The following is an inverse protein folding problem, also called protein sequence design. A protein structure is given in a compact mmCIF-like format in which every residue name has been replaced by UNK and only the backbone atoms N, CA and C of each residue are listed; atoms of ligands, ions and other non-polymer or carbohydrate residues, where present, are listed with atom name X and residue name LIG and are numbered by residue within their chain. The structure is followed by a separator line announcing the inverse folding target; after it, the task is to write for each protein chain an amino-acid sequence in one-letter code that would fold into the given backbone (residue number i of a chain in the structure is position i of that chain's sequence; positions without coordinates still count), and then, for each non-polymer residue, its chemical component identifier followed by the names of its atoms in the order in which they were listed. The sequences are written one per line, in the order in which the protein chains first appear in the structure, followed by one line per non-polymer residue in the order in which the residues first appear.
data_IF_028336002913
#
_entry.id   IF_028336002913
#
_cell.length_a   1.000
_cell.length_b   1.000
_cell.length_c   1.000
_cell.angle_alpha   90.00
_cell.angle_beta   90.00
_cell.angle_gamma   90.00
#
_symmetry.space_group_name_H-M   'P 1'
#
loop_
_entity.id
_entity.type
_entity.pdbx_description
1 polymer ?
#
# COMPACT_ATOMS: atom_id res chain seq x y z
N UNK A 1 -14.10 -3.23 -7.58
CA UNK A 1 -14.18 -3.95 -6.53
C UNK A 1 -14.33 -3.70 -5.02
N UNK A 2 -15.05 -4.27 -4.06
CA UNK A 2 -15.26 -3.87 -2.87
C UNK A 2 -13.88 -3.84 -2.04
N UNK A 3 -14.25 -2.38 -1.15
CA UNK A 3 -13.18 -1.90 -0.66
C UNK A 3 -12.45 -2.78 0.12
N UNK A 4 -13.07 -4.04 1.20
CA UNK A 4 -12.56 -5.23 1.93
C UNK A 4 -11.88 -5.89 0.75
N UNK A 5 -11.91 -6.70 -0.13
CA UNK A 5 -11.52 -7.47 -1.04
C UNK A 5 -10.23 -6.25 -1.80
N UNK A 6 -9.97 -4.95 -2.04
CA UNK A 6 -9.06 -4.15 -2.26
C UNK A 6 -7.95 -4.17 -1.18
N UNK A 7 -8.42 -3.55 -0.07
CA UNK A 7 -7.27 -3.69 1.16
C UNK A 7 -7.10 -5.04 1.66
N UNK A 8 -7.43 -6.24 1.18
CA UNK A 8 -7.15 -7.63 1.52
C UNK A 8 -5.44 -7.80 0.12
N UNK A 9 -5.96 -7.58 -1.27
CA UNK A 9 -4.89 -7.52 -1.76
C UNK A 9 -3.57 -6.28 -1.53
N UNK A 10 -3.68 -5.24 -1.38
CA UNK A 10 -2.88 -4.41 -0.93
C UNK A 10 -2.17 -5.10 -0.33
N UNK A 11 -2.63 -5.41 1.25
CA UNK A 11 -1.77 -5.87 2.53
C UNK A 11 -0.98 -7.26 2.04
N UNK A 12 -1.77 -8.02 1.06
CA UNK A 12 -1.13 -9.08 0.71
C UNK A 12 0.32 -8.90 -0.27
N UNK A 13 -0.19 -7.68 -1.60
CA UNK A 13 1.08 -7.13 -1.94
C UNK A 13 2.21 -6.51 -0.94
N UNK A 14 1.90 -5.81 0.26
CA UNK A 14 2.79 -5.82 1.36
C UNK A 14 3.33 -6.91 1.93
N UNK A 15 2.96 -8.04 2.10
CA UNK A 15 3.69 -9.12 2.95
C UNK A 15 4.48 -9.35 1.62
N UNK A 16 3.90 -9.61 0.54
CA UNK A 16 4.79 -10.77 -0.38
C UNK A 16 6.28 -9.43 -1.40
N UNK A 17 5.47 -8.46 -1.22
CA UNK A 17 6.69 -7.43 -1.91
C UNK A 17 8.03 -6.98 -1.05
N UNK A 18 7.53 -6.31 0.37
CA UNK A 18 8.03 -6.36 1.09
C UNK A 18 9.01 -7.05 2.23
N UNK A 19 8.61 -8.42 2.05
CA UNK A 19 9.18 -9.77 2.72
C UNK A 19 9.00 -9.64 4.07
N UNK A 20 7.67 -9.05 4.98
CA UNK A 20 7.71 -8.61 6.21
C UNK A 20 7.14 -10.16 6.66
N UNK A 21 8.26 -10.81 7.42
CA UNK A 21 8.42 -12.28 8.20
C UNK A 21 7.72 -11.85 9.31
N UNK A 22 7.00 -13.22 9.64
CA UNK A 22 6.28 -13.49 11.04
C UNK A 22 5.22 -12.40 10.73
N UNK A 23 4.67 -11.62 10.08
CA UNK A 23 3.44 -11.19 9.67
C UNK A 23 2.19 -11.23 9.07
N UNK A 24 1.01 -11.29 8.90
CA UNK A 24 0.18 -11.65 8.21
C UNK A 24 -0.94 -11.07 7.89
N UNK A 25 -1.79 -10.72 7.23
CA UNK A 25 -2.83 -9.55 6.60
C UNK A 25 -3.45 -9.35 7.84
N UNK A 26 -3.51 -9.80 8.87
CA UNK A 26 -4.03 -9.40 10.04
C UNK A 26 -3.58 -8.53 11.17
N UNK A 27 -2.21 -8.78 10.97
CA UNK A 27 -1.29 -7.57 11.31
C UNK A 27 -1.27 -6.50 11.13
N UNK A 28 -1.75 -6.15 9.70
CA UNK A 28 -1.76 -4.59 8.88
C UNK A 28 -2.71 -3.77 9.35
N UNK A 29 -2.92 -3.12 10.05
CA UNK A 29 -4.05 -2.66 10.48
C UNK A 29 -4.79 -1.35 9.09
N UNK A 30 -5.73 -1.08 8.85
CA UNK A 30 -6.05 -0.21 7.69
C UNK A 30 -5.75 0.35 7.80
N UNK A 31 -5.83 1.51 8.99
CA UNK A 31 -5.78 3.37 9.47
C UNK A 31 -3.75 3.00 9.88
N UNK A 32 -3.63 2.35 10.09
CA UNK A 32 -2.36 2.39 10.97
C UNK A 32 -1.18 2.86 9.98
N UNK A 33 -0.28 3.46 10.27
CA UNK A 33 0.74 4.15 9.46
C UNK A 33 1.76 3.10 9.00
N UNK A 34 2.27 2.87 7.77
CA UNK A 34 2.65 2.33 7.10
C UNK A 34 4.41 2.21 7.26
N UNK A 35 4.69 3.73 7.74
CA UNK A 35 6.19 4.00 7.49
C UNK A 35 6.39 4.50 9.16
N UNK A 36 7.91 4.69 9.73
CA UNK A 36 8.16 4.97 11.09
C UNK A 36 7.62 3.89 11.61
N UNK A 37 7.01 4.47 12.77
CA UNK A 37 6.46 3.86 13.67
C UNK A 37 5.23 2.92 13.54
N UNK A 38 4.53 2.70 12.25
CA UNK A 38 3.86 1.80 11.79
C UNK A 38 4.63 0.48 11.73
N UNK A 39 4.60 -0.08 10.19
CA UNK A 39 5.42 -1.21 10.37
C UNK A 39 7.02 -0.86 9.99
N UNK A 40 7.25 0.33 9.82
CA UNK A 40 8.76 0.71 10.07
C UNK A 40 9.52 0.40 8.34
N UNK A 41 8.68 0.88 8.06
CA UNK A 41 9.04 0.84 6.19
C UNK A 41 9.66 1.88 5.81
N UNK A 42 10.73 2.16 4.69
CA UNK A 42 12.01 3.20 4.63
C UNK A 42 11.70 3.51 3.29
N UNK A 43 12.09 4.85 2.98
CA UNK A 43 12.44 5.40 1.26
C UNK A 43 12.53 3.95 0.32
N UNK A 44 13.33 2.67 0.32
CA UNK A 44 13.36 2.00 -0.25
C UNK A 44 12.16 1.02 -0.30
N UNK A 45 11.27 1.07 0.68
CA UNK A 45 9.82 0.19 0.83
C UNK A 45 9.34 0.68 0.06
N UNK A 46 9.12 2.19 0.02
CA UNK A 46 7.92 2.87 -0.59
C UNK A 46 8.25 2.48 -1.84
N UNK A 47 9.44 2.68 -2.51
CA UNK A 47 9.87 2.33 -4.25
C UNK A 47 9.33 1.14 -4.60
N UNK A 48 9.94 0.21 -3.87
CA UNK A 48 9.44 -1.26 -4.03
C UNK A 48 7.71 -1.66 -3.83
N UNK A 49 7.52 -1.10 -2.97
CA UNK A 49 5.98 -1.04 -3.04
C UNK A 49 4.73 -0.14 -4.18
N UNK A 50 5.47 1.31 -4.26
CA UNK A 50 4.72 1.71 -5.51
C UNK A 50 5.24 1.11 -7.06
N UNK A 51 6.22 0.16 -7.25
CA UNK A 51 6.14 -0.51 -8.29
C UNK A 51 5.07 -1.76 -8.17
N UNK A 52 5.05 -2.13 -7.39
CA UNK A 52 4.49 -3.46 -6.93
C UNK A 52 2.98 -3.13 -7.05
N UNK A 53 2.36 -2.06 -6.55
CA UNK A 53 0.90 -1.55 -6.97
C UNK A 53 0.50 -0.83 -8.19
N UNK A 54 1.36 -0.33 -8.90
CA UNK A 54 1.27 0.10 -10.29
C UNK A 54 1.19 -1.34 -10.84
N UNK A 55 2.27 -2.45 -10.73
CA UNK A 55 2.27 -3.81 -11.74
C UNK A 55 0.91 -4.60 -11.09
N UNK A 56 0.44 -4.75 -10.55
CA UNK A 56 -0.59 -5.47 -9.73
C UNK A 56 -1.91 -4.72 -9.97
N UNK A 57 -2.24 -3.43 -9.69
CA UNK A 57 -3.71 -2.44 -9.87
C UNK A 57 -3.65 -1.87 -11.33
N UNK A 58 -2.26 -1.68 -11.93
CA UNK A 58 -2.69 -1.27 -12.85
C UNK A 58 -2.28 0.58 -12.85
N UNK A 59 -2.27 0.77 -12.23
CA UNK A 59 -2.22 2.65 -11.51
C UNK A 59 -1.41 3.01 -11.14
N UNK A 60 -0.92 4.44 -12.12
CA UNK A 60 0.52 5.19 -11.32
C UNK A 60 0.32 6.08 -10.26
N UNK A 61 1.42 5.57 -9.60
CA UNK A 61 2.06 6.49 -8.52
C UNK A 61 2.79 7.45 -8.63
N UNK A 62 2.20 8.72 -8.80
CA UNK A 62 2.96 9.72 -8.49
C UNK A 62 4.08 10.10 -7.57
N UNK A 63 5.53 10.40 -8.11
CA UNK A 63 6.75 10.70 -7.04
C UNK A 63 6.94 11.82 -6.10
N UNK A 64 7.64 11.23 -5.00
CA UNK A 64 7.66 12.81 -4.35
C UNK A 64 6.81 12.84 -2.94
N UNK A 65 6.26 14.20 -2.81
CA UNK A 65 5.51 14.21 -1.14
C UNK A 65 4.32 13.36 -1.80
N UNK A 66 3.45 13.26 -2.96
CA UNK A 66 2.70 13.16 -3.30
C UNK A 66 2.29 11.19 -2.93
N UNK A 67 3.38 10.69 -2.70
CA UNK A 67 3.11 9.37 -2.46
C UNK A 67 3.41 8.99 -0.93
N UNK A 68 3.94 10.22 -0.39
CA UNK A 68 4.01 9.97 1.26
C UNK A 68 2.13 9.77 1.69
N UNK A 69 1.92 10.46 0.97
CA UNK A 69 0.21 10.71 1.82
C UNK A 69 -0.35 9.77 1.07
N UNK A 70 -0.27 8.93 0.03
CA UNK A 70 -0.75 7.75 -1.00
C UNK A 70 -0.75 6.38 -0.16
N UNK A 71 0.98 6.31 0.83
CA UNK A 71 0.94 5.39 0.96
C UNK A 71 1.28 5.67 2.68
N UNK A 72 0.33 6.85 3.50
CA UNK A 72 0.30 6.80 4.80
C UNK A 72 -0.25 5.18 5.56
N UNK A 73 -1.50 5.13 4.88
CA UNK A 73 -1.75 3.74 5.36
C UNK A 73 -2.34 2.85 4.62
N UNK A 74 -2.85 1.95 4.53
CA UNK A 74 -3.49 0.84 3.55
C UNK A 74 -4.90 1.37 3.49
N UNK A 75 -5.62 2.47 3.86
CA UNK A 75 -6.58 3.15 3.83
C UNK A 75 -6.71 4.00 2.18
N UNK A 76 -5.41 4.71 2.48
CA UNK A 76 -5.68 5.65 1.89
C UNK A 76 -5.04 5.18 0.06
N UNK A 77 -4.19 4.03 0.30
CA UNK A 77 -3.35 3.24 -1.01
C UNK A 77 -4.85 3.19 -1.88
N UNK A 78 -6.16 2.38 -0.89
CA UNK A 78 -6.96 1.45 -1.24
C UNK A 78 -7.79 3.07 -2.06
N UNK A 79 -8.11 4.42 -1.47
CA UNK A 79 -8.39 5.30 -1.65
C UNK A 79 -8.00 5.69 -3.16
N UNK A 80 -6.77 6.01 -3.20
CA UNK A 80 -5.47 6.16 -4.12
C UNK A 80 -6.14 5.32 -5.57
N UNK A 81 -6.40 3.69 -5.31
CA UNK A 81 -6.30 2.74 -6.54
C UNK A 81 -8.01 3.00 -6.99
N UNK A 82 -8.75 3.51 -5.71
CA UNK A 82 -10.52 3.39 -6.09
C UNK A 82 -10.63 4.44 -7.23
N UNK A 83 -9.87 5.36 -6.86
CA UNK A 83 -10.08 6.64 -7.83
C UNK A 83 -9.59 6.85 -8.91
N UNK A 84 -8.19 6.40 -9.07
CA UNK A 84 -8.12 5.87 -9.99
C UNK A 84 -8.99 5.28 -11.07
N UNK A 85 -9.07 4.10 -10.67
CA UNK A 85 -10.01 3.17 -11.45
C UNK A 85 -11.67 3.38 -11.88
N UNK A 86 -11.79 4.57 -10.86
CA UNK A 86 -13.11 5.06 -10.99
C UNK A 86 -13.73 5.55 -12.42
N UNK A 87 -12.32 6.18 -12.74
CA UNK A 87 -12.31 6.69 -14.50
C UNK A 87 -12.47 6.18 -15.68
#
# INVERSE_FOLDING_TARGET
MDQTELKAKIKRALLEELDLRGKTEADIDDAAPLFGAGLGLDSLDALQLAMAIEERFGVTIPEGEASRTIFASVNAIAEHIAQAKAE
#
